data_IF_456525577555
#
_entry.id   IF_456525577555
#
_cell.length_a   1.000
_cell.length_b   1.000
_cell.length_c   1.000
_cell.angle_alpha   90.00
_cell.angle_beta   90.00
_cell.angle_gamma   90.00
#
_symmetry.space_group_name_H-M   'P 1'
#
loop_
_entity.id
_entity.type
_entity.pdbx_description
1 polymer ?
#
# COMPACT_ATOMS: atom_id res chain seq x y z
N UNK A 1 11.29 -19.18 24.48
CA UNK A 1 12.15 -17.49 23.49
C UNK A 1 11.38 -18.28 22.24
N UNK A 2 11.40 -18.86 21.62
CA UNK A 2 11.13 -18.65 20.10
C UNK A 2 9.62 -19.31 20.14
N UNK A 3 8.79 -19.59 21.42
CA UNK A 3 7.68 -19.40 21.37
C UNK A 3 6.87 -17.91 21.23
N UNK A 4 7.57 -17.26 22.31
CA UNK A 4 7.64 -15.94 22.33
C UNK A 4 7.91 -15.30 20.74
N UNK A 5 8.47 -15.42 20.55
CA UNK A 5 8.98 -14.76 19.14
C UNK A 5 8.32 -15.46 17.83
N UNK A 6 7.52 -16.61 18.47
CA UNK A 6 6.26 -17.01 17.34
C UNK A 6 4.89 -16.10 17.33
N UNK A 7 5.08 -15.58 18.72
CA UNK A 7 3.83 -14.78 19.18
C UNK A 7 3.53 -13.77 18.26
N UNK A 8 4.61 -12.99 18.15
CA UNK A 8 5.39 -11.94 17.66
C UNK A 8 4.55 -11.98 16.22
N UNK A 9 5.12 -12.78 15.69
CA UNK A 9 4.76 -12.70 14.25
C UNK A 9 3.27 -12.76 14.20
N UNK A 10 2.68 -13.65 15.09
CA UNK A 10 1.20 -14.12 14.74
C UNK A 10 -0.05 -12.49 15.41
N UNK A 11 0.87 -11.95 16.14
CA UNK A 11 0.13 -10.38 16.18
C UNK A 11 0.71 -9.42 14.92
N UNK A 12 1.45 -9.74 14.43
CA UNK A 12 2.27 -8.99 13.15
C UNK A 12 0.70 -8.80 12.45
N UNK A 13 0.31 -10.25 12.09
CA UNK A 13 -0.70 -10.60 11.15
C UNK A 13 -2.01 -10.05 11.01
N UNK A 14 -2.23 -9.59 12.83
CA UNK A 14 -3.56 -8.90 12.62
C UNK A 14 -3.43 -7.40 13.15
N UNK A 15 -2.15 -6.76 12.84
CA UNK A 15 -2.32 -5.78 12.42
C UNK A 15 -2.26 -5.34 10.78
N UNK A 16 -3.07 -6.23 9.75
CA UNK A 16 -3.01 -6.15 8.62
C UNK A 16 -4.37 -4.94 8.43
N UNK A 17 -4.12 -3.79 7.50
CA UNK A 17 -5.55 -2.99 7.38
C UNK A 17 -5.60 -2.84 6.15
N UNK A 18 -7.01 -2.33 5.64
CA UNK A 18 -7.32 -2.26 4.60
C UNK A 18 -7.47 -0.63 4.18
N UNK A 19 -6.80 -0.25 2.69
CA UNK A 19 -7.04 1.29 2.94
C UNK A 19 -7.79 1.53 1.41
N UNK A 20 -8.15 2.76 1.38
CA UNK A 20 -8.59 2.95 0.40
C UNK A 20 -7.68 4.36 -0.30
N UNK A 21 -7.62 4.60 -1.17
CA UNK A 21 -6.62 6.32 -1.60
C UNK A 21 -7.26 6.41 -3.16
N UNK A 22 -7.24 7.88 -2.95
CA UNK A 22 -7.80 8.01 -3.98
C UNK A 22 -6.61 8.72 -4.92
N UNK A 23 -5.99 8.17 -5.62
CA UNK A 23 -4.55 8.72 -6.32
C UNK A 23 -4.92 9.19 -7.62
N UNK A 24 -4.59 10.52 -8.08
CA UNK A 24 -4.74 11.37 -9.11
C UNK A 24 -3.16 10.84 -10.02
N UNK A 25 -3.96 11.19 -11.69
CA UNK A 25 -2.72 10.88 -12.33
C UNK A 25 -2.30 9.63 -13.08
N UNK A 26 -3.03 8.48 -12.58
CA UNK A 26 -2.89 7.19 -13.30
C UNK A 26 -3.70 7.65 -14.35
N UNK A 27 -2.57 7.23 -15.51
CA UNK A 27 -3.18 7.04 -16.96
C UNK A 27 -2.86 5.62 -17.85
N UNK A 28 -1.86 4.91 -17.90
CA UNK A 28 -1.83 3.63 -18.24
C UNK A 28 -1.33 2.76 -16.97
N UNK A 29 -1.30 1.35 -18.08
CA UNK A 29 -0.73 0.24 -17.16
C UNK A 29 0.95 0.89 -16.15
N UNK A 30 1.46 1.38 -17.13
CA UNK A 30 3.02 1.60 -16.59
C UNK A 30 2.86 2.60 -14.80
N UNK A 31 1.83 3.53 -14.38
CA UNK A 31 1.55 3.75 -13.67
C UNK A 31 0.92 3.24 -12.63
N UNK A 32 0.28 1.81 -12.67
CA UNK A 32 -0.37 1.15 -12.25
C UNK A 32 1.06 0.26 -11.25
N UNK A 33 2.09 -0.01 -12.14
CA UNK A 33 3.30 -0.88 -11.70
C UNK A 33 3.78 -0.03 -10.85
N UNK A 34 4.09 1.58 -11.38
CA UNK A 34 4.99 2.80 -10.28
C UNK A 34 4.30 2.64 -9.21
N UNK A 35 2.82 2.99 -8.83
CA UNK A 35 2.40 2.53 -7.55
C UNK A 35 2.40 1.46 -6.98
N UNK A 36 2.32 0.55 -7.06
CA UNK A 36 2.24 -0.94 -6.75
C UNK A 36 3.90 -1.48 -6.12
N UNK A 37 4.58 -0.99 -7.00
CA UNK A 37 5.97 -0.80 -7.08
C UNK A 37 6.31 -0.07 -5.34
N UNK A 38 5.93 1.00 -5.34
CA UNK A 38 6.05 1.81 -4.65
C UNK A 38 5.69 1.56 -3.12
N UNK A 39 4.35 0.61 -3.18
CA UNK A 39 3.82 0.69 -2.08
C UNK A 39 4.85 -0.58 -1.68
N UNK A 40 4.79 -1.58 -2.54
CA UNK A 40 5.56 -2.62 -1.88
C UNK A 40 7.09 -2.80 -1.78
N UNK A 41 7.83 -1.44 -1.85
CA UNK A 41 8.78 -1.18 -1.84
C UNK A 41 8.92 -0.90 0.21
N UNK A 42 7.55 -0.32 0.70
CA UNK A 42 7.12 -0.12 2.04
C UNK A 42 7.26 -1.50 2.80
N UNK A 43 6.34 -2.06 2.17
CA UNK A 43 5.85 -3.08 2.73
C UNK A 43 5.95 -4.10 0.99
N UNK A 44 6.43 -5.87 1.57
CA UNK A 44 6.39 -6.25 0.24
C UNK A 44 5.88 -7.39 0.28
N UNK A 45 4.99 -7.44 1.48
CA UNK A 45 3.50 -8.39 1.65
C UNK A 45 2.19 -7.46 1.21
N UNK A 46 2.47 -6.45 0.57
CA UNK A 46 0.77 -5.53 0.47
C UNK A 46 0.45 -6.11 -0.05
N UNK A 47 -0.63 -5.94 -0.64
CA UNK A 47 -1.34 -6.14 -1.77
C UNK A 47 -1.93 -4.87 -2.12
N UNK A 48 -1.82 -4.96 -3.73
CA UNK A 48 -2.73 -3.60 -4.11
C UNK A 48 -3.06 -4.25 -5.60
N UNK A 49 -4.69 -3.28 -5.40
CA UNK A 49 -5.09 -3.14 -6.62
C UNK A 49 -5.80 -2.28 -6.78
N UNK A 50 -5.45 -1.83 -8.15
CA UNK A 50 -6.24 -0.66 -8.72
C UNK A 50 -6.95 -0.23 -9.36
N UNK A 51 -7.96 0.68 -9.55
CA UNK A 51 -8.86 0.99 -10.50
C UNK A 51 -8.74 2.66 -11.35
N UNK A 52 -7.88 2.57 -12.45
CA UNK A 52 -8.15 3.66 -13.19
C UNK A 52 -8.74 4.53 -13.11
N UNK A 53 -10.01 3.81 -13.37
CA UNK A 53 -11.12 4.28 -13.95
C UNK A 53 -11.91 5.28 -13.29
N UNK A 54 -11.65 4.95 -11.52
CA UNK A 54 -12.17 5.80 -10.19
C UNK A 54 -11.08 6.04 -9.41
N UNK A 55 -10.17 6.19 -10.15
CA UNK A 55 -8.66 6.84 -9.61
C UNK A 55 -8.53 6.62 -8.05
N UNK A 56 -9.18 4.71 -7.46
CA UNK A 56 -8.90 4.72 -6.44
C UNK A 56 -7.81 3.27 -6.25
N UNK A 57 -7.43 3.30 -5.59
CA UNK A 57 -5.87 2.40 -5.20
C UNK A 57 -6.48 1.97 -3.67
N UNK A 58 -6.65 0.72 -3.35
CA UNK A 58 -6.83 -0.28 -2.75
C UNK A 58 -5.76 -1.06 -1.98
N UNK A 59 -5.39 -0.84 -0.91
CA UNK A 59 -3.79 -1.31 -0.45
C UNK A 59 -4.55 -2.05 1.11
N UNK A 60 -3.97 -3.91 1.25
CA UNK A 60 -3.62 -4.19 2.35
C UNK A 60 -2.49 -4.42 2.76
N UNK A 61 -2.07 -3.69 4.27
CA UNK A 61 -0.90 -3.57 4.55
C UNK A 61 -0.71 -3.64 6.35
N UNK A 62 0.29 -3.79 6.88
CA UNK A 62 0.95 -3.32 7.77
C UNK A 62 1.05 -2.07 8.16
N UNK A 63 1.41 -1.33 7.27
CA UNK A 63 2.26 0.06 7.44
C UNK A 63 1.08 0.81 7.55
N UNK A 64 1.30 2.14 7.81
CA UNK A 64 0.18 3.15 8.12
C UNK A 64 -0.14 4.29 6.91
N UNK A 65 -1.08 4.48 7.04
CA UNK A 65 -1.59 4.77 5.57
C UNK A 65 -1.00 6.08 5.31
N UNK A 66 -0.53 6.71 5.90
CA UNK A 66 0.86 8.32 5.52
C UNK A 66 1.96 7.64 4.84
N UNK A 67 2.42 6.62 4.91
CA UNK A 67 3.24 5.59 4.87
C UNK A 67 3.60 5.38 3.25
N UNK A 68 2.43 4.52 3.04
CA UNK A 68 1.90 4.02 1.71
C UNK A 68 1.45 5.50 1.11
N UNK A 69 0.39 6.55 0.70
CA UNK A 69 0.52 7.44 0.30
C UNK A 69 1.69 8.62 0.23
N UNK A 70 2.81 8.65 0.87
CA UNK A 70 3.49 9.47 0.90
C UNK A 70 4.82 8.54 -0.48
N UNK A 71 4.56 7.66 -0.19
CA UNK A 71 5.28 6.47 -1.42
C UNK A 71 4.68 6.78 -2.78
N UNK A 72 3.56 6.28 -2.03
CA UNK A 72 3.07 7.24 -3.78
C UNK A 72 3.34 8.39 -4.18
N UNK A 73 3.30 9.66 -3.93
CA UNK A 73 3.05 11.21 -3.91
C UNK A 73 4.48 10.85 -4.51
N UNK A 74 5.64 10.16 -3.93
CA UNK A 74 7.18 10.43 -4.34
C UNK A 74 7.32 9.98 -5.73
N UNK A 75 6.81 9.20 -6.13
CA UNK A 75 6.27 8.98 -7.58
C UNK A 75 5.51 10.16 -8.83
N UNK A 76 5.65 11.03 -8.09
CA UNK A 76 4.36 12.16 -8.84
C UNK A 76 2.92 12.14 -8.75
N UNK A 77 2.52 11.50 -8.05
CA UNK A 77 1.03 11.08 -8.16
C UNK A 77 0.65 12.29 -6.71
N UNK A 78 -0.76 12.70 -7.22
CA UNK A 78 -1.52 13.01 -6.11
C UNK A 78 -2.39 12.40 -5.43
N UNK A 79 -1.94 12.31 -4.10
CA UNK A 79 -3.24 11.49 -3.33
C UNK A 79 -3.60 12.15 -2.47
N UNK A 80 -5.32 11.91 -2.51
CA UNK A 80 -6.44 12.67 -1.79
C UNK A 80 -6.27 11.76 -0.58
N UNK A 81 -6.86 12.58 0.43
CA UNK A 81 -7.17 12.01 2.22
C UNK A 81 -8.42 10.87 2.41
#
# INVERSE_FOLDING_TARGET
VKVHHFLVIHNYRRNRMQYTLEVQGMTCGHCERAVTQAVQQIDPAATVRIDRAQNRVDIDSTQPREALAAAIAEEGYQVAA
#
